data_IF_717382397937
#
_entry.id   IF_717382397937
#
_cell.length_a   1.000
_cell.length_b   1.000
_cell.length_c   1.000
_cell.angle_alpha   90.00
_cell.angle_beta   90.00
_cell.angle_gamma   90.00
#
_symmetry.space_group_name_H-M   'P 1'
#
loop_
_entity.id
_entity.type
_entity.pdbx_description
1 polymer ?
#
# COMPACT_ATOMS: atom_id res chain seq x y z
N UNK A 1 -17.38 -5.80 14.05
CA UNK A 1 -18.82 -6.57 12.93
C UNK A 1 -19.41 -5.64 12.63
N UNK A 2 -20.48 -5.02 13.31
CA UNK A 2 -21.01 -3.41 12.46
C UNK A 2 -20.66 -3.06 11.41
N UNK A 3 -19.22 -1.93 11.68
CA UNK A 3 -18.01 -1.68 10.75
C UNK A 3 -18.28 -2.35 9.25
N UNK A 4 -17.78 -3.63 9.23
CA UNK A 4 -17.71 -4.24 8.54
C UNK A 4 -19.02 -4.44 7.53
N UNK A 5 -20.16 -4.73 7.91
CA UNK A 5 -21.55 -4.60 7.55
C UNK A 5 -22.05 -3.35 6.87
N UNK A 6 -21.53 -2.44 7.33
CA UNK A 6 -21.61 -0.91 7.20
C UNK A 6 -20.86 -0.58 5.63
N UNK A 7 -19.51 -1.20 6.03
CA UNK A 7 -18.93 -1.29 4.28
C UNK A 7 -19.33 -2.42 3.19
N UNK A 8 -19.67 -3.30 3.30
CA UNK A 8 -20.54 -3.87 2.15
C UNK A 8 -21.81 -3.05 2.38
N UNK A 9 -22.91 -2.52 3.37
CA UNK A 9 -23.39 -2.36 2.78
C UNK A 9 -23.58 -1.01 2.14
N UNK A 10 -22.50 0.17 2.22
CA UNK A 10 -22.86 1.23 1.70
C UNK A 10 -21.77 0.95 0.74
N UNK A 11 -20.92 0.04 0.17
CA UNK A 11 -19.87 -0.19 -0.65
C UNK A 11 -18.94 1.00 -0.58
N UNK A 12 -18.66 1.70 0.44
CA UNK A 12 -17.71 1.88 0.86
C UNK A 12 -15.71 2.21 1.86
N UNK A 13 -15.29 2.03 1.18
CA UNK A 13 -14.03 2.24 2.13
C UNK A 13 -14.13 3.37 3.55
N UNK A 14 -14.88 3.72 4.75
CA UNK A 14 -15.14 4.71 5.31
C UNK A 14 -14.52 4.28 6.57
N UNK A 15 -14.62 5.14 7.38
CA UNK A 15 -14.62 5.66 9.08
C UNK A 15 -15.86 4.82 9.52
N UNK A 16 -15.66 4.37 10.75
CA UNK A 16 -17.01 3.39 10.73
C UNK A 16 -18.20 4.87 11.01
N UNK A 17 -19.57 4.25 10.63
CA UNK A 17 -20.84 5.30 10.86
C UNK A 17 -21.04 4.60 12.34
N UNK A 18 -21.35 6.00 12.63
CA UNK A 18 -21.86 6.33 14.56
C UNK A 18 -23.42 6.88 14.73
N UNK A 19 -23.78 7.14 13.79
CA UNK A 19 -25.04 7.93 13.49
C UNK A 19 -24.76 9.43 13.34
N UNK A 20 -25.53 9.77 13.27
CA UNK A 20 -25.12 11.68 11.98
C UNK A 20 -24.76 12.62 13.72
N UNK A 21 -25.30 12.49 14.67
CA UNK A 21 -24.69 13.17 15.92
C UNK A 21 -23.47 12.98 16.36
N UNK A 22 -22.88 11.56 16.44
CA UNK A 22 -21.75 11.28 16.93
C UNK A 22 -20.73 11.17 15.71
N UNK A 23 -21.04 11.05 14.53
CA UNK A 23 -20.35 11.71 13.63
C UNK A 23 -19.59 12.94 13.36
N UNK A 24 -20.42 13.75 13.45
CA UNK A 24 -20.17 15.44 13.89
C UNK A 24 -19.05 15.42 15.15
N UNK A 25 -19.50 14.61 16.32
CA UNK A 25 -18.38 14.63 17.51
C UNK A 25 -17.48 14.45 16.96
N UNK A 26 -17.07 13.06 16.55
CA UNK A 26 -15.81 12.07 16.27
C UNK A 26 -15.01 12.80 14.83
N UNK A 27 -16.14 12.84 13.84
CA UNK A 27 -14.97 13.33 12.48
C UNK A 27 -15.37 14.52 12.31
N UNK A 28 -16.27 15.61 12.89
CA UNK A 28 -16.49 16.87 12.80
C UNK A 28 -14.75 17.64 12.84
N UNK A 29 -14.15 18.31 12.47
CA UNK A 29 -13.44 18.90 12.89
C UNK A 29 -13.62 20.75 12.61
N UNK A 30 -12.75 21.69 13.75
CA UNK A 30 -12.86 23.33 13.94
C UNK A 30 -11.70 23.41 13.15
N UNK A 31 -12.20 24.53 12.11
CA UNK A 31 -11.31 25.03 11.16
C UNK A 31 -10.44 26.34 12.40
N UNK A 32 -9.04 25.85 11.66
CA UNK A 32 -7.66 26.71 12.74
C UNK A 32 -7.47 28.51 12.32
N UNK A 33 -8.12 28.74 11.33
CA UNK A 33 -7.95 29.39 10.51
C UNK A 33 -9.48 30.71 11.15
N UNK A 34 -10.19 30.16 10.89
CA UNK A 34 -11.60 30.65 11.62
C UNK A 34 -11.95 29.66 12.53
N UNK A 35 -11.89 30.59 13.89
CA UNK A 35 -12.96 29.89 15.54
C UNK A 35 -14.14 30.18 15.36
N UNK A 36 -14.60 29.83 14.34
CA UNK A 36 -16.38 30.36 13.36
C UNK A 36 -16.83 29.08 12.78
N UNK A 37 -15.59 28.60 11.97
CA UNK A 37 -16.41 27.37 10.72
C UNK A 37 -16.08 26.13 11.98
N UNK A 38 -17.57 25.33 11.79
CA UNK A 38 -17.26 24.26 12.55
C UNK A 38 -17.61 23.40 11.05
N UNK A 39 -16.59 22.45 10.46
CA UNK A 39 -16.95 21.51 9.65
C UNK A 39 -17.73 20.44 10.02
N UNK A 40 -19.30 20.25 10.41
CA UNK A 40 -20.01 19.94 10.18
C UNK A 40 -20.63 17.98 9.39
N UNK A 41 -18.90 17.53 9.93
CA UNK A 41 -18.99 16.37 9.26
C UNK A 41 -20.18 14.99 9.72
N UNK A 42 -21.88 15.01 8.82
CA UNK A 42 -22.66 14.30 9.30
C UNK A 42 -21.95 13.04 8.71
N UNK A 43 -21.46 12.58 7.86
CA UNK A 43 -21.09 10.99 7.36
C UNK A 43 -19.76 10.66 7.64
N UNK A 44 -19.63 9.29 7.81
CA UNK A 44 -17.89 9.23 7.95
C UNK A 44 -16.72 9.51 7.20
N UNK A 45 -16.15 9.96 6.87
CA UNK A 45 -15.15 10.04 5.40
C UNK A 45 -14.85 8.94 5.34
N UNK A 46 -14.61 9.25 4.12
CA UNK A 46 -13.92 7.67 3.43
C UNK A 46 -11.79 7.93 3.09
N UNK A 47 -11.49 6.96 3.41
CA UNK A 47 -9.82 6.54 3.60
C UNK A 47 -9.44 7.00 1.82
N UNK A 48 -8.98 8.14 1.93
CA UNK A 48 -8.36 8.09 0.37
C UNK A 48 -7.14 7.62 -0.02
N UNK A 49 -7.07 6.32 -0.84
CA UNK A 49 -6.11 5.27 -1.45
C UNK A 49 -4.76 6.37 -1.68
N UNK A 50 -4.91 7.35 -2.44
CA UNK A 50 -4.02 8.45 -3.13
C UNK A 50 -2.84 8.74 -2.29
N UNK A 51 -3.48 8.60 -1.05
CA UNK A 51 -2.27 9.33 0.10
C UNK A 51 -1.15 7.98 0.48
N UNK A 52 -1.36 6.33 -0.16
CA UNK A 52 -0.64 5.75 0.76
C UNK A 52 0.27 5.88 -0.77
N UNK A 53 1.65 6.01 -0.33
CA UNK A 53 3.11 5.86 -0.75
C UNK A 53 4.09 4.87 -0.72
N UNK A 54 3.57 3.96 0.35
CA UNK A 54 4.58 2.53 0.10
C UNK A 54 4.40 1.98 -0.86
N UNK A 55 5.25 0.52 -1.13
CA UNK A 55 5.94 -0.04 -2.30
C UNK A 55 4.44 -1.30 -1.39
N UNK A 56 4.19 -1.70 -2.57
CA UNK A 56 3.02 -2.87 -2.58
C UNK A 56 3.13 -4.05 -3.44
N UNK A 57 2.59 -4.96 -2.97
CA UNK A 57 2.99 -6.36 -3.11
C UNK A 57 1.47 -7.33 -3.34
N UNK A 58 0.82 -7.23 -4.35
CA UNK A 58 -0.37 -8.02 -4.15
C UNK A 58 -0.38 -9.41 -4.52
N UNK A 59 -0.65 -10.54 -3.46
CA UNK A 59 -1.31 -11.41 -3.47
C UNK A 59 -2.74 -11.89 -3.68
N UNK A 60 -3.77 -12.07 -4.51
CA UNK A 60 -5.11 -12.81 -4.51
C UNK A 60 -5.16 -13.21 -5.28
N UNK A 61 -6.84 -13.86 -5.95
CA UNK A 61 -7.33 -15.16 -6.06
C UNK A 61 -8.87 -15.04 -6.54
N UNK A 62 -8.71 -15.45 -7.05
CA UNK A 62 -10.93 -15.88 -7.63
C UNK A 62 -11.55 -16.19 -6.80
N UNK A 63 -10.76 -17.40 -5.73
CA UNK A 63 -11.91 -18.27 -4.74
C UNK A 63 -11.43 -17.41 -3.59
N UNK A 64 -11.21 -16.65 -3.41
CA UNK A 64 -11.01 -15.40 -2.26
C UNK A 64 -12.40 -14.52 -2.02
N UNK A 65 -13.18 -15.25 -1.46
CA UNK A 65 -14.69 -14.65 -1.09
C UNK A 65 -14.75 -13.54 -0.05
N UNK A 66 -13.59 -13.41 0.81
CA UNK A 66 -13.47 -12.12 0.91
C UNK A 66 -13.02 -10.99 0.85
N UNK A 67 -11.89 -11.23 0.34
CA UNK A 67 -11.59 -10.10 -1.04
C UNK A 67 -11.27 -10.97 -1.92
N UNK A 68 -12.72 -10.72 -2.96
CA UNK A 68 -12.86 -11.00 -4.40
C UNK A 68 -12.04 -10.04 -5.40
N UNK A 69 -11.34 -11.51 -6.58
CA UNK A 69 -10.35 -10.98 -7.21
C UNK A 69 -11.16 -9.48 -7.99
N UNK A 70 -12.39 -9.23 -8.36
CA UNK A 70 -13.13 -8.47 -8.23
C UNK A 70 -12.78 -6.83 -7.96
N UNK A 71 -12.73 -6.97 -6.36
CA UNK A 71 -12.90 -5.58 -5.63
C UNK A 71 -11.24 -5.43 -5.71
N UNK A 72 -10.48 -6.56 -5.81
CA UNK A 72 -9.05 -5.84 -6.09
C UNK A 72 -8.70 -5.61 -7.12
N UNK A 73 -8.91 -6.13 -8.60
CA UNK A 73 -8.66 -5.59 -10.16
C UNK A 73 -9.44 -4.36 -10.06
N UNK A 74 -10.98 -3.97 -9.99
CA UNK A 74 -11.35 -2.79 -10.38
C UNK A 74 -11.46 -1.94 -9.14
N UNK A 75 -11.41 -2.50 -8.15
CA UNK A 75 -11.14 -0.85 -6.76
C UNK A 75 -9.75 -0.86 -6.26
N UNK A 76 -9.23 -1.76 -6.07
CA UNK A 76 -8.39 -1.77 -4.99
C UNK A 76 -6.79 -0.97 -5.92
N UNK A 77 -6.60 -1.67 -6.81
CA UNK A 77 -5.78 -1.81 -7.41
C UNK A 77 -5.94 0.16 -8.62
N UNK A 78 -7.05 0.14 -9.06
CA UNK A 78 -6.85 1.48 -9.79
C UNK A 78 -7.32 2.85 -9.11
N UNK A 79 -7.21 2.43 -7.80
CA UNK A 79 -7.44 3.43 -6.70
C UNK A 79 -6.31 4.06 -5.77
N UNK A 80 -5.49 2.82 -5.89
CA UNK A 80 -4.02 3.19 -5.72
C UNK A 80 -3.32 4.07 -6.60
N UNK A 81 -2.06 4.88 -6.13
CA UNK A 81 -0.93 5.37 -6.75
C UNK A 81 -0.22 4.68 -7.98
N UNK A 82 0.00 4.83 -8.95
CA UNK A 82 0.52 4.06 -9.84
C UNK A 82 2.18 3.89 -9.69
N UNK A 83 2.90 4.34 -8.62
CA UNK A 83 4.07 4.53 -8.63
C UNK A 83 4.23 3.31 -7.05
N UNK A 84 3.21 2.85 -5.83
CA UNK A 84 2.83 1.86 -5.28
C UNK A 84 2.73 0.45 -5.98
N UNK A 85 1.96 -0.01 -6.36
CA UNK A 85 2.14 -1.35 -6.77
C UNK A 85 3.00 -1.63 -7.47
N UNK A 86 3.79 -2.32 -6.87
CA UNK A 86 4.90 -3.11 -7.77
C UNK A 86 4.51 -4.27 -8.49
N UNK A 87 3.76 -5.31 -7.89
CA UNK A 87 3.54 -6.63 -8.72
C UNK A 87 2.20 -6.95 -8.02
N UNK A 88 1.27 -7.33 -8.76
CA UNK A 88 -0.52 -8.08 -8.30
C UNK A 88 -0.20 -9.51 -8.75
N UNK A 89 -0.29 -10.57 -8.02
CA UNK A 89 -0.14 -11.44 -8.52
C UNK A 89 -1.60 -12.71 -8.46
N UNK A 90 -2.34 -13.12 -9.20
CA UNK A 90 -3.59 -13.53 -9.01
C UNK A 90 -3.01 -14.74 -8.84
N UNK A 91 -3.12 -15.79 -8.03
CA UNK A 91 -3.21 -17.25 -7.34
C UNK A 91 -4.00 -18.04 -8.08
N UNK A 92 -3.88 -19.17 -8.47
CA UNK A 92 -4.92 -20.22 -8.85
C UNK A 92 -5.51 -20.68 -7.64
N UNK A 93 -6.69 -21.17 -7.30
CA UNK A 93 -7.83 -21.94 -6.52
C UNK A 93 -7.33 -21.97 -4.67
N UNK A 94 -6.98 -20.38 -5.00
CA UNK A 94 -6.35 -19.61 -3.47
C UNK A 94 -7.96 -19.07 -2.45
N UNK A 95 -8.26 -20.40 -1.50
CA UNK A 95 -9.33 -19.37 -0.96
C UNK A 95 -8.93 -18.19 0.11
N UNK A 96 -9.70 -17.66 1.11
CA UNK A 96 -9.24 -16.76 1.82
C UNK A 96 -8.10 -17.11 3.08
N UNK A 97 -8.40 -18.35 3.32
CA UNK A 97 -7.52 -18.94 4.64
C UNK A 97 -6.44 -19.98 3.98
N UNK A 98 -6.02 -20.17 2.54
CA UNK A 98 -4.77 -20.34 1.94
C UNK A 98 -3.96 -19.57 1.63
N UNK A 99 -3.61 -18.55 1.95
CA UNK A 99 -2.65 -17.31 2.32
C UNK A 99 -2.05 -17.59 3.22
N UNK A 100 -2.66 -18.04 4.16
CA UNK A 100 -2.29 -18.64 5.79
C UNK A 100 -1.84 -19.73 6.46
N UNK A 101 -2.76 -20.52 5.51
CA UNK A 101 -2.94 -22.01 6.30
C UNK A 101 -2.26 -22.87 4.80
N UNK A 102 -2.59 -22.63 3.40
CA UNK A 102 -2.63 -23.01 2.56
C UNK A 102 -1.23 -24.18 2.23
N UNK A 103 -1.14 -25.69 2.07
CA UNK A 103 0.13 -26.00 2.08
C UNK A 103 1.32 -25.93 0.69
N UNK A 104 0.38 -25.04 -0.08
CA UNK A 104 1.32 -24.11 -1.26
C UNK A 104 1.72 -22.72 -0.73
N UNK A 105 1.23 -22.19 0.39
CA UNK A 105 1.50 -20.92 0.54
C UNK A 105 3.10 -20.17 0.61
N UNK A 106 3.73 -21.32 0.97
CA UNK A 106 5.08 -20.88 1.37
C UNK A 106 5.74 -20.76 0.73
N UNK A 107 5.56 -21.79 -0.85
CA UNK A 107 6.30 -22.13 -1.82
C UNK A 107 5.60 -20.93 -3.06
N UNK A 108 4.40 -20.02 -2.82
CA UNK A 108 4.17 -19.58 -3.92
C UNK A 108 3.74 -18.23 -3.27
N UNK A 109 3.79 -17.86 -2.05
CA UNK A 109 3.60 -16.31 -1.35
C UNK A 109 5.23 -16.44 -0.48
N UNK A 110 5.06 -16.94 0.83
CA UNK A 110 6.22 -16.85 1.77
C UNK A 110 7.43 -16.58 0.95
N UNK A 111 7.93 -17.55 0.20
CA UNK A 111 9.45 -17.48 -0.43
C UNK A 111 9.78 -16.17 -1.30
N UNK A 112 8.56 -15.96 -2.69
CA UNK A 112 8.52 -14.49 -2.68
C UNK A 112 8.59 -13.76 -1.99
N UNK A 113 7.75 -13.43 -1.04
CA UNK A 113 8.32 -12.35 0.01
C UNK A 113 9.42 -12.27 0.71
N UNK A 114 9.90 -13.20 1.37
CA UNK A 114 10.98 -13.29 1.89
C UNK A 114 12.31 -12.99 1.24
N UNK A 115 12.21 -13.33 -0.61
CA UNK A 115 12.79 -12.87 -1.57
C UNK A 115 12.98 -11.34 -1.78
N UNK A 116 12.03 -10.54 -1.95
CA UNK A 116 11.17 -9.07 -2.15
C UNK A 116 11.90 -8.24 -1.22
N UNK A 117 11.95 -8.97 0.44
CA UNK A 117 12.70 -8.36 1.46
C UNK A 117 14.43 -8.70 1.55
N UNK A 118 14.53 -9.66 0.97
CA UNK A 118 16.31 -10.04 0.61
C UNK A 118 16.67 -8.66 -0.18
N UNK A 119 16.28 -8.84 -1.41
CA UNK A 119 16.81 -8.18 -2.54
C UNK A 119 16.21 -6.25 -1.69
N UNK A 120 15.58 -5.84 -1.22
CA UNK A 120 15.57 -4.36 -0.63
C UNK A 120 16.40 -4.42 -0.42
N UNK A 121 16.46 -5.14 1.61
CA UNK A 121 17.66 -4.97 2.23
C UNK A 121 19.17 -4.75 1.69
N UNK A 122 19.29 -5.28 0.66
CA UNK A 122 20.72 -5.48 0.02
C UNK A 122 20.48 -4.02 -0.64
N UNK A 123 19.48 -3.35 -1.77
CA UNK A 123 19.71 -2.22 -2.28
C UNK A 123 19.32 -1.15 -1.17
N UNK A 124 18.85 -1.06 0.15
CA UNK A 124 18.86 0.03 1.28
C UNK A 124 20.30 -0.04 1.64
N UNK A 125 21.22 -0.98 1.85
CA UNK A 125 22.59 -1.17 2.47
C UNK A 125 23.34 -0.90 1.35
N UNK A 126 23.52 -0.68 0.18
CA UNK A 126 24.24 -0.45 -1.32
C UNK A 126 24.27 1.30 -1.11
N UNK A 127 22.72 1.50 -1.33
CA UNK A 127 22.67 2.72 -1.39
C UNK A 127 23.41 3.65 0.20
N UNK A 128 23.04 3.22 1.54
CA UNK A 128 23.66 3.92 2.70
C UNK A 128 25.03 3.74 2.22
N UNK A 129 26.03 2.78 2.09
CA UNK A 129 27.23 2.52 1.77
C UNK A 129 27.37 3.79 0.59
N UNK A 130 27.13 4.24 -0.47
CA UNK A 130 27.26 4.91 -1.68
C UNK A 130 27.04 6.43 -0.67
N UNK A 131 25.84 6.47 -0.23
CA UNK A 131 25.55 7.84 0.38
C UNK A 131 26.74 8.39 0.94
N UNK A 132 27.35 7.15 2.21
CA UNK A 132 28.33 7.53 3.02
C UNK A 132 29.55 8.00 2.18
N UNK A 133 29.52 7.32 1.21
CA UNK A 133 30.90 7.62 0.54
C UNK A 133 31.40 8.70 -0.45
N UNK A 134 30.08 9.08 -0.96
CA UNK A 134 30.00 10.56 -1.54
C UNK A 134 30.11 11.92 -0.69
N UNK A 135 29.51 11.64 0.58
CA UNK A 135 29.25 12.66 1.15
C UNK A 135 30.96 12.95 2.09
N UNK A 136 31.66 12.08 2.11
CA UNK A 136 33.01 11.93 2.21
C UNK A 136 33.98 12.62 1.18
N UNK A 137 33.29 12.33 -0.01
CA UNK A 137 34.20 13.24 -1.15
C UNK A 137 33.36 13.86 -2.47
N UNK A 138 33.04 15.26 -2.11
CA UNK A 138 32.04 15.88 -2.84
C UNK A 138 32.50 16.32 -4.09
N UNK A 139 33.64 16.52 -4.41
CA UNK A 139 34.54 16.70 -5.71
C UNK A 139 33.89 15.69 -6.79
N UNK A 140 33.70 14.48 -6.70
CA UNK A 140 33.66 13.34 -7.40
C UNK A 140 31.69 13.04 -7.99
N UNK A 141 31.08 14.08 -7.99
CA UNK A 141 29.74 14.37 -7.62
C UNK A 141 29.06 14.06 -9.02
N UNK A 142 29.86 14.78 -9.91
CA UNK A 142 29.14 15.04 -11.75
C UNK A 142 29.30 13.11 -12.32
N UNK A 143 30.20 12.67 -12.37
CA UNK A 143 29.87 11.06 -12.09
C UNK A 143 28.78 10.13 -11.40
N UNK A 144 28.14 10.48 -10.53
CA UNK A 144 27.54 9.87 -9.33
C UNK A 144 26.27 9.73 -10.46
N UNK A 145 25.43 10.71 -11.40
CA UNK A 145 23.75 10.92 -11.88
C UNK A 145 24.33 9.42 -12.84
N UNK A 146 25.12 9.27 -13.68
CA UNK A 146 25.08 8.04 -14.54
C UNK A 146 25.43 6.43 -13.82
N UNK A 147 26.37 6.39 -12.60
CA UNK A 147 26.52 5.03 -12.38
C UNK A 147 24.88 5.05 -11.59
N UNK A 148 24.61 5.82 -11.01
CA UNK A 148 22.93 5.31 -10.35
C UNK A 148 21.99 4.96 -11.13
N UNK A 149 22.15 5.62 -12.47
CA UNK A 149 21.03 5.37 -13.83
C UNK A 149 21.26 3.48 -13.85
N UNK A 150 23.00 3.25 -14.48
CA UNK A 150 23.06 2.17 -14.77
C UNK A 150 22.55 1.34 -13.55
N UNK A 151 23.25 1.53 -12.09
CA UNK A 151 22.64 0.38 -11.22
C UNK A 151 21.02 -0.26 -11.20
N UNK A 152 20.15 0.83 -11.48
CA UNK A 152 18.94 0.72 -10.97
C UNK A 152 18.39 -0.36 -12.28
N UNK A 153 18.93 -0.20 -13.81
CA UNK A 153 18.92 -0.39 -14.83
C UNK A 153 19.18 -2.36 -14.77
N UNK A 154 20.30 -2.54 -14.11
CA UNK A 154 21.42 -3.49 -14.02
C UNK A 154 20.32 -4.86 -12.41
N UNK A 155 18.89 -3.61 -12.27
CA UNK A 155 18.41 -4.37 -11.19
C UNK A 155 17.31 -4.80 -11.32
N UNK A 156 16.89 -4.49 -12.36
CA UNK A 156 15.29 -4.56 -13.03
C UNK A 156 15.55 -5.84 -14.29
N UNK A 157 16.87 -6.45 -14.70
CA UNK A 157 16.72 -7.64 -15.35
C UNK A 157 17.04 -8.95 -14.89
N UNK A 158 16.58 -9.74 -13.78
CA UNK A 158 16.60 -10.79 -13.01
C UNK A 158 15.27 -11.30 -12.64
#
# INVERSE_FOLDING_TARGET
MLHFAQMVHTKRMASFDRGKEANIRWYGRISKETRKSFFFQSSPPEYNLTNVHCDIYLFYSDYDWLAPAADVEQYLIPTLPKTTVKFARKLEEFNHNDFLWGLRARKEIYDPITNIIKIDSRRLTVQRSLKSYFKRRPNENKTIDEVSYKLRDSLELD
#
